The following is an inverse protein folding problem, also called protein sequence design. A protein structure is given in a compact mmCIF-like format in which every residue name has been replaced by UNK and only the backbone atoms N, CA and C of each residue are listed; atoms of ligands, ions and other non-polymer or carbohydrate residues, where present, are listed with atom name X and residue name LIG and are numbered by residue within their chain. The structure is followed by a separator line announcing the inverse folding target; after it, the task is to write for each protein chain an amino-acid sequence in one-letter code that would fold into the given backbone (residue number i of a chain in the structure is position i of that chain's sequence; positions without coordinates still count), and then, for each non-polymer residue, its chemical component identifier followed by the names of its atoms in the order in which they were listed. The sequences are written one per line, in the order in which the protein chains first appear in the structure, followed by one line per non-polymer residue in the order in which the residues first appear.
data_IF_429693941088
#
_entry.id   IF_429693941088
#
_cell.length_a   1.000
_cell.length_b   1.000
_cell.length_c   1.000
_cell.angle_alpha   90.00
_cell.angle_beta   90.00
_cell.angle_gamma   90.00
#
_symmetry.space_group_name_H-M   'P 1'
#
loop_
_entity.id
_entity.type
_entity.pdbx_description
1 polymer ?
#
# COMPACT_ATOMS: atom_id res chain seq x y z
N UNK A 1 -7.25 -17.95 -20.37
CA UNK A 1 -6.30 -16.66 -19.66
C UNK A 1 -6.61 -15.62 -19.46
N UNK A 2 -7.38 -15.02 -18.96
CA UNK A 2 -7.25 -13.69 -19.41
C UNK A 2 -6.70 -12.98 -19.20
N UNK A 3 -5.91 -12.19 -19.88
CA UNK A 3 -4.44 -11.57 -19.77
C UNK A 3 -4.99 -10.76 -19.14
N UNK A 4 -4.55 -10.09 -17.98
CA UNK A 4 -4.70 -9.10 -16.79
C UNK A 4 -3.92 -7.96 -17.51
N UNK A 5 -4.29 -6.82 -18.12
CA UNK A 5 -3.46 -5.78 -18.64
C UNK A 5 -3.17 -5.21 -17.00
N UNK A 6 -1.71 -4.81 -16.90
CA UNK A 6 -1.28 -3.95 -15.74
C UNK A 6 -0.02 -3.11 -16.02
N UNK A 7 0.05 -1.89 -15.92
CA UNK A 7 1.00 -0.83 -15.83
C UNK A 7 1.72 -1.17 -14.90
N UNK A 8 2.48 -2.22 -15.18
CA UNK A 8 3.25 -2.52 -13.83
C UNK A 8 4.35 -1.89 -13.40
N UNK A 9 5.29 -1.25 -14.41
CA UNK A 9 6.68 -0.39 -14.89
C UNK A 9 6.06 1.17 -14.11
N UNK A 10 4.59 1.25 -14.96
CA UNK A 10 4.69 2.64 -13.85
C UNK A 10 4.03 2.93 -12.91
N UNK A 11 3.52 2.16 -12.37
CA UNK A 11 3.01 1.71 -10.94
C UNK A 11 4.25 1.26 -9.60
N UNK A 12 5.20 0.88 -10.36
CA UNK A 12 6.57 0.58 -9.59
C UNK A 12 7.01 1.87 -9.38
N UNK A 13 7.13 2.91 -10.68
CA UNK A 13 7.86 4.51 -10.14
C UNK A 13 6.99 5.52 -8.98
N UNK A 14 5.79 5.03 -8.79
CA UNK A 14 4.59 5.34 -8.03
C UNK A 14 4.38 4.66 -6.50
N UNK A 15 5.41 3.32 -6.13
CA UNK A 15 5.30 2.81 -5.15
C UNK A 15 5.39 2.99 -4.27
N UNK A 16 5.16 3.42 -2.76
CA UNK A 16 5.65 3.50 -1.59
C UNK A 16 5.86 2.14 -0.90
N UNK A 17 5.37 1.48 -0.52
CA UNK A 17 5.88 0.44 -0.14
C UNK A 17 7.68 -0.03 0.22
N UNK A 18 7.59 0.10 1.45
CA UNK A 18 8.95 0.22 2.02
C UNK A 18 9.38 -1.23 2.20
N UNK A 19 8.50 -2.24 1.99
CA UNK A 19 9.22 -3.62 2.62
C UNK A 19 9.91 -4.37 1.48
N UNK A 20 11.57 -4.59 1.99
CA UNK A 20 12.44 -5.08 1.30
C UNK A 20 12.03 -6.27 0.19
N UNK A 21 11.90 -6.53 -0.51
CA UNK A 21 12.09 -7.53 -1.48
C UNK A 21 10.59 -8.29 -1.98
N UNK A 22 9.72 -6.95 -2.04
CA UNK A 22 8.32 -7.54 -1.83
C UNK A 22 7.78 -7.78 -3.50
N UNK A 23 7.14 -9.19 -3.02
CA UNK A 23 6.85 -9.59 -4.89
C UNK A 23 5.57 -8.77 -5.51
N UNK A 24 5.29 -7.70 -4.77
CA UNK A 24 4.10 -7.44 -5.31
C UNK A 24 4.30 -5.94 -5.79
N UNK A 25 5.60 -5.27 -5.60
CA UNK A 25 5.50 -3.72 -6.17
C UNK A 25 5.09 -3.66 -7.46
N UNK A 26 4.13 -2.89 -8.12
CA UNK A 26 3.42 -2.30 -9.48
C UNK A 26 1.86 -2.96 -9.31
N UNK A 27 2.06 -4.37 -9.17
CA UNK A 27 0.95 -5.21 -9.15
C UNK A 27 0.14 -4.33 -7.94
N UNK A 28 -0.45 -3.61 -8.14
CA UNK A 28 -1.53 -2.63 -7.26
C UNK A 28 -2.80 -3.93 -6.57
N UNK A 29 -3.27 -3.91 -7.52
CA UNK A 29 -4.53 -5.35 -7.56
C UNK A 29 -4.35 -6.26 -6.63
N UNK A 30 -3.01 -7.24 -6.99
CA UNK A 30 -2.56 -8.19 -5.90
C UNK A 30 -1.77 -7.63 -4.47
N UNK A 31 -1.43 -6.29 -4.47
CA UNK A 31 -1.13 -5.75 -3.28
C UNK A 31 -2.43 -5.84 -2.27
N UNK A 32 -3.39 -5.20 -2.81
CA UNK A 32 -5.29 -4.47 -2.23
C UNK A 32 -5.21 -5.72 -1.62
N UNK A 33 -5.50 -7.08 -2.27
CA UNK A 33 -6.27 -8.28 -2.26
C UNK A 33 -5.39 -9.10 -1.15
N UNK A 34 -4.05 -8.64 -1.45
CA UNK A 34 -3.36 -9.29 -0.01
C UNK A 34 -3.58 -8.47 1.28
N UNK A 35 -3.16 -7.69 1.51
CA UNK A 35 -3.09 -6.45 2.51
C UNK A 35 -4.66 -6.39 3.29
N UNK A 36 -5.89 -6.56 2.41
CA UNK A 36 -7.26 -6.52 2.61
C UNK A 36 -7.51 -7.58 3.27
N UNK A 37 -6.76 -8.67 3.12
CA UNK A 37 -7.51 -10.48 3.31
C UNK A 37 -6.71 -10.20 4.96
N UNK A 38 -5.58 -9.10 5.44
CA UNK A 38 -5.41 -8.95 6.69
C UNK A 38 -5.65 -8.00 7.83
N UNK A 39 -6.63 -7.05 7.15
CA UNK A 39 -7.32 -6.12 7.68
C UNK A 39 -6.39 -4.68 7.62
N UNK A 40 -5.39 -5.01 6.61
CA UNK A 40 -4.30 -4.01 6.22
C UNK A 40 -4.64 -3.34 4.86
N UNK A 41 -3.80 -2.16 4.75
CA UNK A 41 -3.70 -1.13 3.29
C UNK A 41 -2.55 -1.05 2.60
N UNK A 42 -2.41 -1.27 1.48
CA UNK A 42 -1.23 -0.98 0.78
C UNK A 42 -0.05 0.09 1.55
N UNK A 43 0.73 0.34 1.62
CA UNK A 43 1.95 1.03 1.98
C UNK A 43 1.98 2.23 1.23
N UNK A 44 1.41 2.16 0.16
CA UNK A 44 1.06 3.08 -1.03
C UNK A 44 0.37 4.19 -0.53
N UNK A 45 -0.66 3.55 0.62
CA UNK A 45 -1.58 4.51 0.96
C UNK A 45 -1.77 5.27 2.30
N UNK A 46 -0.40 4.73 3.09
CA UNK A 46 0.71 5.62 4.43
C UNK A 46 1.12 6.84 3.65
N UNK A 47 1.50 8.07 4.62
CA UNK A 47 2.29 8.68 4.42
C UNK A 47 4.16 8.48 4.70
N UNK A 48 4.72 8.90 4.02
CA UNK A 48 6.30 8.60 3.98
C UNK A 48 6.82 7.84 5.05
N UNK A 49 6.09 8.67 6.42
CA UNK A 49 7.35 8.86 7.74
C UNK A 49 6.37 7.24 8.31
N UNK A 50 4.91 7.41 8.17
CA UNK A 50 4.17 6.16 8.85
C UNK A 50 4.38 5.18 8.31
N UNK A 51 4.41 5.02 6.64
CA UNK A 51 5.01 3.51 6.58
C UNK A 51 6.37 3.08 6.54
N UNK A 52 7.34 3.97 7.36
CA UNK A 52 8.09 3.15 7.81
C UNK A 52 8.32 2.47 8.75
N UNK A 53 7.39 2.75 9.47
CA UNK A 53 6.76 1.56 10.81
C UNK A 53 6.33 0.48 10.31
N UNK A 54 5.88 0.15 8.89
CA UNK A 54 5.36 -0.96 8.94
C UNK A 54 4.25 -1.67 9.39
N UNK A 55 3.81 -0.52 9.98
CA UNK A 55 2.08 -0.78 10.44
C UNK A 55 0.95 -0.33 9.30
N UNK A 56 0.70 -1.60 9.06
CA UNK A 56 -0.31 -1.07 7.82
C UNK A 56 -1.77 -1.30 8.45
N UNK A 57 -2.32 -1.58 9.38
CA UNK A 57 -3.79 -1.99 10.33
C UNK A 57 -4.43 -0.53 9.58
N UNK A 58 -5.75 -1.05 9.38
CA UNK A 58 -6.80 0.21 9.40
C UNK A 58 -6.89 1.00 10.56
N UNK A 59 -6.45 0.69 11.80
CA UNK A 59 -6.61 1.49 12.92
C UNK A 59 -5.23 2.43 12.97
N UNK A 60 -3.99 2.35 12.72
CA UNK A 60 -3.09 3.06 12.62
C UNK A 60 -3.50 3.89 11.05
N UNK A 61 -3.81 3.58 9.59
CA UNK A 61 -4.03 4.13 8.65
C UNK A 61 -5.51 5.79 8.88
N UNK A 62 -5.94 5.16 9.80
CA UNK A 62 -7.19 6.00 10.54
C UNK A 62 -6.55 7.30 10.91
N UNK A 63 -5.49 6.25 12.31
CA UNK A 63 -5.15 7.89 13.56
C UNK A 63 -4.35 8.62 12.15
N UNK A 64 -3.24 8.32 11.69
CA UNK A 64 -2.21 8.61 10.64
C UNK A 64 -3.14 9.90 9.96
N UNK A 65 -4.49 9.42 9.00
CA UNK A 65 -4.92 10.31 8.28
C UNK A 65 -5.72 11.38 8.79
N UNK A 66 -6.52 11.43 10.20
CA UNK A 66 -7.00 11.90 10.81
C UNK A 66 -6.31 13.01 11.79
N UNK A 67 -4.79 12.82 11.90
CA UNK A 67 -3.91 13.65 12.20
C UNK A 67 -3.66 14.49 11.05
N UNK A 68 -3.28 13.88 9.79
CA UNK A 68 -2.76 14.82 8.50
C UNK A 68 -4.05 15.38 8.72
N UNK A 69 -5.21 15.41 7.98
CA UNK A 69 -6.48 15.87 7.79
C UNK A 69 -6.98 16.75 8.93
N UNK A 70 -6.34 17.00 10.18
CA UNK A 70 -6.61 17.76 11.37
C UNK A 70 -8.42 17.78 11.60
N UNK A 71 -8.71 16.11 11.46
CA UNK A 71 -10.27 15.67 11.79
C UNK A 71 -9.99 15.63 13.04
#
# INVERSE_FOLDING_TARGET
MDGRICNVEKNKEDCGCTYPGCSRKGYCCDCIRYHWKHHELPGCLFPKDAEKTFDRSLEYFIEVWSKELGL
#
